data_IF_754960132030
#
_entry.id   IF_754960132030
#
_cell.length_a   1.000
_cell.length_b   1.000
_cell.length_c   1.000
_cell.angle_alpha   90.00
_cell.angle_beta   90.00
_cell.angle_gamma   90.00
#
_symmetry.space_group_name_H-M   'P 1'
#
loop_
_entity.id
_entity.type
_entity.pdbx_description
1 polymer ?
#
# COMPACT_ATOMS: atom_id res chain seq x y z
N UNK A 1 27.40 -23.59 1.76
CA UNK A 1 26.93 -22.43 2.78
C UNK A 1 25.65 -22.07 1.87
N UNK A 2 24.67 -21.50 2.33
CA UNK A 2 23.24 -21.22 2.03
C UNK A 2 23.06 -19.77 2.06
N UNK A 3 24.37 -19.19 2.61
CA UNK A 3 23.94 -17.92 3.18
C UNK A 3 24.57 -16.79 2.13
N UNK A 4 25.63 -17.41 1.30
CA UNK A 4 26.00 -16.38 -0.30
C UNK A 4 24.94 -16.40 -1.26
N UNK A 5 23.91 -17.05 -1.41
CA UNK A 5 23.20 -16.68 -2.33
C UNK A 5 21.95 -16.20 -2.10
N UNK A 6 21.31 -16.33 -0.18
CA UNK A 6 20.37 -15.70 0.13
C UNK A 6 21.10 -14.30 -0.04
N UNK A 7 22.12 -13.67 0.54
CA UNK A 7 22.05 -12.30 0.60
C UNK A 7 22.63 -11.69 -1.25
N UNK A 8 23.03 -12.25 -2.20
CA UNK A 8 22.96 -11.96 -3.28
C UNK A 8 21.24 -11.93 -3.74
N UNK A 9 20.33 -12.97 -3.62
CA UNK A 9 19.19 -12.59 -4.01
C UNK A 9 18.39 -10.98 -2.97
N UNK A 10 18.84 -11.08 -1.81
CA UNK A 10 18.94 -9.68 -1.06
C UNK A 10 19.11 -8.71 -1.90
N UNK A 11 20.05 -8.20 -2.23
CA UNK A 11 20.90 -7.38 -3.12
C UNK A 11 20.37 -7.30 -4.46
N UNK A 12 19.70 -8.32 -5.24
CA UNK A 12 18.83 -8.11 -6.55
C UNK A 12 17.61 -7.83 -6.09
N UNK A 13 17.18 -8.26 -5.79
CA UNK A 13 15.65 -7.52 -5.39
C UNK A 13 15.83 -6.24 -4.82
N UNK A 14 16.58 -5.87 -4.13
CA UNK A 14 16.77 -4.57 -3.62
C UNK A 14 16.77 -3.61 -5.12
N UNK A 15 18.15 -4.14 -5.84
CA UNK A 15 18.59 -2.86 -6.97
C UNK A 15 17.49 -3.08 -8.54
N UNK A 16 16.62 -4.46 -8.26
CA UNK A 16 15.90 -4.43 -9.35
C UNK A 16 14.34 -3.66 -8.59
N UNK A 17 14.06 -3.52 -7.15
CA UNK A 17 13.11 -2.71 -6.67
C UNK A 17 13.44 -1.15 -7.15
N UNK A 18 14.80 -1.00 -6.80
CA UNK A 18 15.13 0.14 -6.97
C UNK A 18 14.98 0.91 -8.39
N UNK A 19 15.60 0.29 -9.31
CA UNK A 19 15.54 0.09 -11.09
C UNK A 19 14.15 0.54 -11.30
N UNK A 20 13.28 -0.73 -11.16
CA UNK A 20 11.46 -0.93 -11.74
C UNK A 20 10.83 -0.50 -10.84
N UNK A 21 10.93 -0.35 -9.54
CA UNK A 21 10.33 0.85 -8.98
C UNK A 21 10.91 2.14 -8.04
N UNK A 22 11.15 3.13 -9.00
CA UNK A 22 11.83 4.48 -8.66
C UNK A 22 11.18 5.43 -7.89
N UNK A 23 11.55 6.27 -6.95
CA UNK A 23 10.69 7.03 -5.99
C UNK A 23 9.32 7.39 -6.49
N UNK A 24 9.52 7.58 -7.64
CA UNK A 24 7.85 8.37 -8.47
C UNK A 24 7.31 6.86 -8.58
N UNK A 25 7.22 5.73 -8.65
CA UNK A 25 6.18 4.97 -8.67
C UNK A 25 5.71 4.80 -7.27
N UNK A 26 6.46 4.17 -6.04
CA UNK A 26 5.80 4.54 -4.74
C UNK A 26 4.99 5.61 -4.34
N UNK A 27 5.78 6.69 -4.69
CA UNK A 27 5.09 8.18 -4.43
C UNK A 27 4.10 8.34 -4.92
N UNK A 28 3.64 7.87 -6.31
CA UNK A 28 2.32 7.40 -6.79
C UNK A 28 1.41 6.46 -6.24
N UNK A 29 1.69 5.70 -5.94
CA UNK A 29 0.94 4.26 -5.23
C UNK A 29 0.12 5.17 -3.72
N UNK A 30 1.47 6.20 -3.01
CA UNK A 30 1.28 6.66 -1.91
C UNK A 30 0.09 7.84 -1.91
N UNK A 31 0.13 8.40 -2.69
CA UNK A 31 -0.50 9.58 -3.62
C UNK A 31 -1.89 8.91 -3.81
N UNK A 32 -2.35 7.70 -4.72
CA UNK A 32 -3.14 7.10 -5.35
C UNK A 32 -4.32 6.78 -3.81
N UNK A 33 -3.18 6.10 -2.77
CA UNK A 33 -3.64 5.53 -1.21
C UNK A 33 -4.53 6.40 -0.83
N UNK A 34 -4.28 7.84 -0.83
CA UNK A 34 -4.12 8.77 0.15
C UNK A 34 -5.52 9.52 -1.02
N UNK A 35 -5.41 10.14 -1.79
CA UNK A 35 -6.86 9.98 -2.72
C UNK A 35 -7.67 8.98 -2.54
N UNK A 36 -7.90 8.04 -2.27
CA UNK A 36 -8.37 6.65 -2.51
C UNK A 36 -9.88 6.88 -1.70
N UNK A 37 -11.07 7.02 -2.60
CA UNK A 37 -12.39 7.43 -2.31
C UNK A 37 -13.25 6.00 -3.29
N UNK A 38 -14.13 5.52 -2.62
CA UNK A 38 -14.84 4.63 -3.15
C UNK A 38 -15.43 4.97 -3.94
N UNK A 39 -16.17 6.11 -4.31
CA UNK A 39 -16.96 6.88 -5.84
C UNK A 39 -18.02 5.65 -6.06
N UNK A 40 -17.87 5.36 -7.54
CA UNK A 40 -19.13 4.63 -7.79
C UNK A 40 -18.49 3.01 -7.69
N UNK A 41 -17.76 2.61 -7.51
CA UNK A 41 -17.60 1.21 -6.88
C UNK A 41 -17.79 0.72 -6.28
N UNK A 42 -18.16 -0.89 -5.86
CA UNK A 42 -18.77 -1.33 -4.59
C UNK A 42 -17.57 -1.23 -3.69
N UNK A 43 -18.28 -1.49 -2.59
CA UNK A 43 -17.56 -1.18 -1.32
C UNK A 43 -16.36 -2.61 -1.19
N UNK A 44 -17.12 -3.81 -1.83
CA UNK A 44 -15.52 -4.79 -1.64
C UNK A 44 -14.56 -4.61 -2.79
N UNK A 45 -15.10 -4.06 -4.42
CA UNK A 45 -13.52 -3.36 -4.81
C UNK A 45 -12.59 -2.12 -4.02
N UNK A 46 -13.68 -1.37 -3.39
CA UNK A 46 -12.78 -0.65 -2.72
C UNK A 46 -12.10 -1.08 -1.36
N UNK A 47 -12.55 -2.32 -0.45
CA UNK A 47 -11.46 -2.61 0.35
C UNK A 47 -10.27 -3.53 -0.37
N UNK A 48 -10.57 -4.17 -1.25
CA UNK A 48 -9.53 -4.61 -2.59
C UNK A 48 -8.67 -3.97 -2.22
N UNK A 49 -8.62 -2.54 -3.34
CA UNK A 49 -7.94 -1.85 -3.39
C UNK A 49 -7.42 -0.81 -2.49
N UNK A 50 -8.06 -0.62 -1.31
CA UNK A 50 -7.28 0.06 0.25
C UNK A 50 -6.33 -1.25 0.40
N UNK A 51 -6.72 -2.35 0.81
CA UNK A 51 -5.33 -3.20 1.12
C UNK A 51 -4.10 -3.52 0.44
N UNK A 52 -4.54 -3.58 -0.97
CA UNK A 52 -3.58 -3.23 -2.05
C UNK A 52 -2.54 -2.19 -1.89
N UNK A 53 -3.11 -1.50 -1.72
CA UNK A 53 -2.06 0.49 -1.55
C UNK A 53 -1.49 0.83 0.05
N UNK A 54 -2.40 0.30 0.78
CA UNK A 54 -1.93 -0.16 2.22
C UNK A 54 -0.63 -0.61 2.58
N UNK A 55 -0.15 -1.74 1.43
CA UNK A 55 1.02 -2.65 1.46
C UNK A 55 1.90 -1.63 1.13
N UNK A 56 1.66 -0.56 0.28
CA UNK A 56 2.69 0.59 0.02
C UNK A 56 3.77 1.21 1.00
N UNK A 57 2.28 2.01 1.99
CA UNK A 57 2.29 2.90 2.94
C UNK A 57 2.98 2.86 4.53
N UNK A 58 4.42 2.84 4.75
CA UNK A 58 5.10 2.33 5.59
C UNK A 58 4.62 2.74 6.99
N UNK A 59 3.87 4.05 6.94
CA UNK A 59 3.27 4.76 8.46
C UNK A 59 1.58 3.69 8.32
N UNK A 60 1.09 2.68 7.37
CA UNK A 60 -0.06 1.88 7.86
C UNK A 60 0.79 0.08 7.79
N UNK A 61 2.04 0.41 8.47
CA UNK A 61 2.32 -1.27 8.14
C UNK A 61 2.65 -1.97 9.92
N UNK A 62 2.20 -0.50 10.45
CA UNK A 62 2.51 -1.19 11.92
C UNK A 62 1.00 -1.45 13.10
N UNK A 63 1.33 -2.08 13.91
CA UNK A 63 -0.30 -2.35 14.41
C UNK A 63 -0.82 -0.77 15.03
N UNK A 64 0.24 -0.19 15.32
CA UNK A 64 -0.43 1.25 16.51
C UNK A 64 -0.92 1.58 15.13
N UNK A 65 -1.09 1.43 13.92
CA UNK A 65 -2.10 2.56 12.87
C UNK A 65 -3.57 1.49 12.64
N UNK A 66 -3.58 0.58 13.03
CA UNK A 66 -4.54 -0.09 12.85
C UNK A 66 -6.17 0.69 13.31
N UNK A 67 -5.96 1.61 13.86
CA UNK A 67 -7.04 2.34 14.19
C UNK A 67 -6.78 3.73 12.93
N UNK A 68 -6.13 4.28 12.69
CA UNK A 68 -5.77 5.52 11.90
C UNK A 68 -6.00 4.72 10.42
N UNK A 69 -5.86 3.40 10.18
CA UNK A 69 -6.15 2.91 9.17
C UNK A 69 -7.81 2.58 9.07
N UNK A 70 -8.87 2.36 9.71
CA UNK A 70 -9.52 2.34 10.06
C UNK A 70 -10.77 3.79 9.33
N UNK A 71 -10.20 5.17 10.04
CA UNK A 71 -10.41 6.12 10.12
C UNK A 71 -10.41 6.54 8.83
N UNK A 72 -9.25 5.91 8.35
CA UNK A 72 -8.93 6.55 6.86
C UNK A 72 -9.50 5.76 5.63
N UNK A 73 -10.40 4.33 6.30
CA UNK A 73 -10.93 3.52 4.95
C UNK A 73 -12.29 3.84 5.33
N UNK A 74 -12.86 4.51 6.70
CA UNK A 74 -14.31 5.27 6.39
C UNK A 74 -14.88 6.46 6.20
N UNK A 75 -13.68 7.39 6.15
CA UNK A 75 -13.10 8.80 5.57
C UNK A 75 -13.58 8.78 3.76
N UNK A 76 -13.03 7.76 3.28
CA UNK A 76 -13.03 7.20 1.40
C UNK A 76 -14.02 6.54 1.28
N UNK A 77 -15.26 5.95 2.68
CA UNK A 77 -16.44 5.50 2.07
C UNK A 77 -17.05 6.61 1.63
N UNK A 78 -18.28 6.34 0.68
CA UNK A 78 -19.63 7.33 0.21
C UNK A 78 -20.49 7.30 1.57
N UNK A 79 -20.87 8.70 1.19
CA UNK A 79 -21.80 8.83 3.08
C UNK A 79 -23.23 7.85 2.82
N UNK A 80 -23.61 7.28 1.21
CA UNK A 80 -24.72 6.44 1.94
C UNK A 80 -24.48 5.11 2.62
N UNK A 81 -23.04 4.60 2.39
CA UNK A 81 -22.72 3.15 3.16
C UNK A 81 -22.55 3.88 4.83
N UNK A 82 -22.03 5.00 5.46
CA UNK A 82 -21.41 5.40 6.39
C UNK A 82 -22.39 5.41 7.70
#
# INVERSE_FOLDING_TARGET
GVDGVAIVWEIFKREFLRKYFPADVKNKKVIEFMELKQGNISAAEYSAKFEALCVFSPHYKTMEAEEDKCVKFESGLRPDIK
#
